data_IF_991207950217
#
_entry.id   IF_991207950217
#
_cell.length_a   1.000
_cell.length_b   1.000
_cell.length_c   1.000
_cell.angle_alpha   90.00
_cell.angle_beta   90.00
_cell.angle_gamma   90.00
#
_symmetry.space_group_name_H-M   'P 1'
#
loop_
_entity.id
_entity.type
_entity.pdbx_description
1 polymer ?
#
# COMPACT_ATOMS: atom_id res chain seq x y z
N UNK A 1 10.28 19.52 -15.07
CA UNK A 1 9.75 18.65 -15.73
C UNK A 1 9.12 17.31 -14.65
N UNK A 2 7.95 16.74 -14.56
CA UNK A 2 7.75 15.65 -13.59
C UNK A 2 8.39 14.45 -13.93
N UNK A 3 8.56 13.63 -12.85
CA UNK A 3 9.27 12.55 -13.05
C UNK A 3 8.94 11.35 -14.16
N UNK A 4 8.33 11.30 -14.96
CA UNK A 4 7.58 10.85 -15.92
C UNK A 4 6.99 9.53 -15.48
N UNK A 5 6.55 9.62 -14.23
CA UNK A 5 5.86 8.26 -13.34
C UNK A 5 4.56 8.27 -13.94
N UNK A 6 3.53 7.23 -13.80
CA UNK A 6 2.49 6.90 -14.43
C UNK A 6 1.67 6.13 -14.11
N UNK A 7 0.35 6.54 -13.90
CA UNK A 7 -0.64 5.01 -14.03
C UNK A 7 -0.76 4.67 -11.83
N UNK A 8 -1.34 3.76 -11.73
CA UNK A 8 -1.93 3.47 -10.48
C UNK A 8 -0.64 2.99 -8.87
N UNK A 9 0.14 2.64 -9.24
CA UNK A 9 1.64 2.81 -9.00
C UNK A 9 3.08 3.55 -9.20
N UNK A 10 2.49 4.28 -10.13
CA UNK A 10 3.56 5.56 -10.44
C UNK A 10 4.92 5.33 -11.53
N UNK A 11 4.25 4.08 -12.25
CA UNK A 11 5.41 3.46 -13.40
C UNK A 11 6.59 4.35 -13.37
N UNK A 12 7.65 4.23 -13.17
CA UNK A 12 8.97 5.31 -13.58
C UNK A 12 8.72 4.39 -15.57
N UNK A 13 9.50 5.45 -16.32
CA UNK A 13 9.81 4.85 -17.38
C UNK A 13 10.59 4.28 -17.73
N UNK A 14 11.65 3.61 -16.98
CA UNK A 14 12.56 2.24 -16.82
C UNK A 14 11.37 1.35 -16.58
N UNK A 15 11.01 1.21 -15.28
CA UNK A 15 10.28 0.13 -14.99
C UNK A 15 9.21 -0.31 -16.14
N UNK A 16 8.87 0.74 -16.47
CA UNK A 16 7.56 0.31 -17.21
C UNK A 16 8.30 -0.28 -18.99
N UNK A 17 9.17 -0.06 -19.22
CA UNK A 17 10.09 -1.26 -20.05
C UNK A 17 10.27 -2.36 -19.79
N UNK A 18 10.85 -2.48 -18.57
CA UNK A 18 11.38 -3.45 -18.05
C UNK A 18 10.23 -4.55 -18.13
N UNK A 19 8.66 -4.20 -17.94
CA UNK A 19 7.66 -4.83 -17.79
C UNK A 19 7.24 -5.07 -18.93
N UNK A 20 7.73 -4.73 -20.28
CA UNK A 20 7.44 -4.89 -21.99
C UNK A 20 6.09 -3.64 -21.88
N UNK A 21 6.40 -2.51 -21.82
CA UNK A 21 5.22 -1.68 -21.91
C UNK A 21 6.14 -0.23 -21.77
N UNK A 22 5.18 0.31 -21.92
CA UNK A 22 5.57 1.93 -22.05
C UNK A 22 4.86 3.20 -21.16
N UNK A 23 4.91 4.06 -20.68
CA UNK A 23 4.33 5.38 -19.55
C UNK A 23 3.15 5.58 -20.71
N UNK A 24 3.66 5.67 -21.92
CA UNK A 24 2.68 6.38 -22.91
C UNK A 24 1.95 5.17 -22.78
N UNK A 25 2.19 3.92 -23.16
CA UNK A 25 0.97 2.99 -23.15
C UNK A 25 -0.02 2.41 -22.03
N UNK A 26 0.86 2.89 -20.85
CA UNK A 26 0.17 2.87 -19.85
C UNK A 26 -1.10 3.85 -19.57
N UNK A 27 -0.64 5.10 -19.67
CA UNK A 27 -1.31 6.22 -19.94
C UNK A 27 -2.58 6.58 -20.16
N UNK A 28 -2.77 5.31 -21.38
CA UNK A 28 -3.85 5.14 -22.31
C UNK A 28 -5.02 3.94 -21.67
N UNK A 29 -4.39 3.38 -20.69
CA UNK A 29 -5.01 1.91 -19.99
C UNK A 29 -5.61 2.55 -18.96
N UNK A 30 -7.18 1.72 -18.99
CA UNK A 30 -7.96 2.06 -17.57
C UNK A 30 -7.11 1.30 -16.67
N UNK A 31 -7.78 1.97 -15.25
CA UNK A 31 -7.39 1.34 -13.68
C UNK A 31 -7.55 -0.23 -13.78
N UNK A 32 -8.22 -0.45 -14.10
CA UNK A 32 -8.52 -1.97 -14.40
C UNK A 32 -7.84 -2.73 -15.47
N UNK A 33 -7.39 -2.09 -16.58
CA UNK A 33 -6.16 -2.80 -17.27
C UNK A 33 -4.78 -2.42 -16.76
N UNK A 34 -4.67 -1.69 -15.80
CA UNK A 34 -3.16 -1.42 -15.36
C UNK A 34 -3.05 -2.10 -14.31
N UNK A 35 -4.12 -2.97 -13.82
CA UNK A 35 -3.78 -4.42 -12.41
C UNK A 35 -3.13 -5.19 -13.26
N UNK A 36 -2.82 -5.45 -14.71
CA UNK A 36 -2.20 -7.09 -15.32
C UNK A 36 -0.88 -6.02 -15.46
N UNK A 37 -0.34 -5.10 -14.96
CA UNK A 37 1.05 -4.53 -15.14
C UNK A 37 1.41 -4.45 -13.29
N UNK A 38 0.13 -4.11 -12.65
CA UNK A 38 0.66 -4.22 -11.25
C UNK A 38 0.69 -5.60 -10.74
N UNK A 39 0.56 -6.21 -11.44
CA UNK A 39 0.76 -8.05 -10.57
C UNK A 39 2.18 -8.24 -11.22
N UNK A 40 2.11 -7.65 -12.70
CA UNK A 40 3.46 -8.42 -13.43
C UNK A 40 4.43 -7.47 -12.09
N UNK A 41 4.72 -6.53 -11.69
CA UNK A 41 5.43 -5.83 -11.29
C UNK A 41 5.94 -6.46 -9.59
N UNK A 42 4.37 -6.82 -9.19
CA UNK A 42 4.50 -7.44 -7.89
C UNK A 42 4.88 -8.89 -7.76
N UNK A 43 4.63 -9.49 -8.83
CA UNK A 43 5.16 -11.21 -8.87
C UNK A 43 6.51 -11.40 -8.55
N UNK A 44 7.38 -11.09 -8.35
CA UNK A 44 9.09 -11.51 -8.41
C UNK A 44 8.88 -11.36 -7.01
N UNK A 45 8.48 -10.54 -6.00
CA UNK A 45 8.21 -10.12 -4.99
C UNK A 45 7.08 -11.24 -4.53
N UNK A 46 6.79 -11.85 -4.47
CA UNK A 46 5.67 -12.89 -3.92
C UNK A 46 6.54 -13.75 -2.93
N UNK A 47 5.75 -13.94 -1.56
CA UNK A 47 5.85 -14.43 -0.45
C UNK A 47 6.76 -13.42 0.17
N UNK A 48 7.36 -12.32 -0.48
CA UNK A 48 8.27 -11.53 0.61
C UNK A 48 7.64 -10.19 1.01
N UNK A 49 6.54 -10.17 1.14
CA UNK A 49 5.95 -8.84 1.19
C UNK A 49 4.88 -9.07 2.53
N UNK A 50 5.42 -8.81 3.74
CA UNK A 50 5.05 -9.32 4.66
C UNK A 50 3.48 -8.28 5.73
N UNK A 51 3.93 -7.21 5.46
CA UNK A 51 3.00 -6.17 5.98
C UNK A 51 2.79 -4.87 4.78
N UNK A 52 1.80 -3.92 4.88
CA UNK A 52 1.34 -3.16 4.23
C UNK A 52 2.29 -1.99 4.10
N UNK A 53 2.95 -1.70 4.82
CA UNK A 53 4.68 -1.54 4.50
C UNK A 53 5.68 -2.06 3.56
N UNK A 54 5.82 -3.06 3.81
CA UNK A 54 6.14 -3.44 2.42
C UNK A 54 6.12 -3.45 1.41
N UNK A 55 4.57 -3.91 0.86
CA UNK A 55 3.98 -3.21 -0.32
C UNK A 55 4.10 -1.91 -0.56
N UNK A 56 4.26 -0.95 0.42
CA UNK A 56 4.32 0.13 0.30
C UNK A 56 5.84 0.67 -0.17
N UNK A 57 6.68 -0.08 0.68
CA UNK A 57 8.60 -0.24 0.29
C UNK A 57 8.87 -0.63 -1.33
N UNK A 58 8.11 -1.34 -1.30
CA UNK A 58 8.23 -2.53 -2.81
C UNK A 58 8.37 -1.23 -3.82
N UNK A 59 7.46 0.08 -3.88
CA UNK A 59 7.28 0.62 -4.53
C UNK A 59 8.41 1.66 -4.61
N UNK A 60 8.21 2.58 -3.05
CA UNK A 60 8.87 3.66 -2.81
C UNK A 60 10.12 3.59 -2.63
N UNK A 61 10.80 2.27 -1.76
CA UNK A 61 12.15 2.67 -1.44
C UNK A 61 12.30 0.90 -1.60
N UNK A 62 12.47 -0.01 -2.72
CA UNK A 62 12.59 -1.40 -2.12
C UNK A 62 13.87 -2.17 -1.64
N UNK A 63 14.76 -1.15 -1.00
CA UNK A 63 15.32 -1.73 0.12
C UNK A 63 15.33 -1.63 1.64
N UNK A 64 14.31 -1.13 1.64
CA UNK A 64 13.57 -1.44 2.98
C UNK A 64 12.31 -2.78 2.77
N UNK A 65 12.39 -3.48 2.05
CA UNK A 65 11.49 -4.57 1.96
C UNK A 65 11.72 -5.33 3.50
N UNK A 66 11.27 -5.75 4.26
CA UNK A 66 11.57 -6.77 5.08
C UNK A 66 12.47 -5.72 6.46
N UNK A 67 12.97 -5.08 6.04
CA UNK A 67 13.14 -4.36 7.12
C UNK A 67 12.39 -4.00 8.57
N UNK A 68 13.03 -3.43 9.66
CA UNK A 68 12.09 -2.98 10.69
C UNK A 68 11.12 -1.82 10.46
N UNK A 69 10.17 -1.05 10.79
CA UNK A 69 9.84 -0.06 10.68
C UNK A 69 10.47 1.35 11.29
N UNK A 70 11.38 1.40 12.42
CA UNK A 70 12.70 1.80 12.96
C UNK A 70 13.23 2.13 11.58
N UNK A 71 13.59 1.48 10.52
CA UNK A 71 14.58 1.45 9.21
C UNK A 71 14.50 3.07 8.84
N UNK A 72 15.65 3.42 9.14
CA UNK A 72 15.51 5.05 8.51
C UNK A 72 15.90 5.24 6.50
N UNK A 73 14.95 5.67 6.02
CA UNK A 73 15.17 5.98 4.60
C UNK A 73 16.19 6.96 3.88
N UNK A 74 15.33 8.00 4.80
CA UNK A 74 16.46 9.54 4.22
C UNK A 74 16.66 10.21 5.92
N UNK A 75 17.41 11.02 6.18
CA UNK A 75 18.15 11.80 7.05
C UNK A 75 18.56 13.55 6.49
N UNK A 76 18.54 14.13 7.51
CA UNK A 76 19.10 15.31 6.95
C UNK A 76 20.12 15.60 5.94
N UNK A 77 21.46 14.66 6.46
CA UNK A 77 21.99 14.29 5.97
C UNK A 77 22.45 13.95 4.58
N UNK A 78 21.46 13.43 3.99
CA UNK A 78 21.15 12.81 2.68
C UNK A 78 20.58 13.95 2.03
N UNK A 79 20.60 15.11 2.51
CA UNK A 79 20.31 16.45 1.49
C UNK A 79 19.31 16.54 0.57
N UNK A 80 19.22 16.94 -0.80
CA UNK A 80 18.28 16.81 -1.84
C UNK A 80 17.16 15.33 -1.63
N UNK A 81 17.75 14.71 -1.11
CA UNK A 81 16.68 13.18 -1.25
C UNK A 81 15.56 13.43 0.55
N UNK A 82 16.81 13.96 1.36
CA UNK A 82 15.53 14.11 2.22
C UNK A 82 14.79 15.58 2.29
N UNK A 83 15.44 16.40 1.77
CA UNK A 83 14.49 18.02 2.12
C UNK A 83 13.51 17.49 0.50
N UNK A 84 13.23 16.98 -0.38
CA UNK A 84 12.49 16.38 -1.26
C UNK A 84 11.53 15.33 -0.44
N UNK A 85 11.63 14.63 0.09
CA UNK A 85 10.70 13.82 1.46
C UNK A 85 10.52 14.48 2.68
N UNK A 86 10.86 15.46 2.90
CA UNK A 86 11.14 15.84 4.37
C UNK A 86 9.30 15.89 4.73
N UNK A 87 8.20 16.48 4.10
CA UNK A 87 6.96 15.78 4.30
C UNK A 87 6.12 14.67 4.76
N UNK A 88 7.29 13.84 4.63
CA UNK A 88 7.54 12.64 5.32
C UNK A 88 8.12 11.99 6.81
N UNK A 89 8.74 13.72 7.25
CA UNK A 89 9.32 13.28 8.53
C UNK A 89 8.45 13.77 9.37
N UNK A 90 7.35 13.24 10.43
CA UNK A 90 6.37 13.49 10.77
C UNK A 90 6.68 13.72 12.16
N UNK A 91 7.21 13.41 12.70
CA UNK A 91 8.27 13.89 13.98
C UNK A 91 8.83 15.22 14.07
N UNK A 92 9.20 15.38 12.86
CA UNK A 92 10.66 16.83 12.64
C UNK A 92 11.54 16.13 13.35
N UNK A 93 12.26 15.12 13.49
CA UNK A 93 13.29 14.78 14.06
C UNK A 93 14.69 14.75 13.27
N UNK A 94 14.56 15.20 12.08
CA UNK A 94 15.28 14.98 10.94
C UNK A 94 15.65 13.50 10.18
N UNK A 95 15.48 12.15 10.43
CA UNK A 95 15.10 11.21 10.35
C UNK A 95 13.41 11.09 9.47
N UNK A 96 13.47 10.04 8.55
CA UNK A 96 12.18 9.41 7.84
C UNK A 96 12.40 8.10 8.13
N UNK A 97 11.23 7.25 8.75
CA UNK A 97 11.52 5.93 9.46
C UNK A 97 10.24 5.28 8.09
N UNK A 98 10.76 3.75 7.57
CA UNK A 98 9.58 2.96 7.41
C UNK A 98 8.40 3.05 7.98
N UNK A 99 8.35 3.19 8.81
CA UNK A 99 6.84 4.18 9.33
C UNK A 99 6.39 4.82 9.24
N UNK A 100 7.02 6.35 8.73
CA UNK A 100 6.42 7.22 8.84
C UNK A 100 5.87 8.09 7.41
N UNK A 101 7.21 7.09 6.31
CA UNK A 101 6.82 6.86 5.41
C UNK A 101 5.61 6.69 4.51
N UNK A 102 4.91 5.39 5.31
CA UNK A 102 4.02 4.39 5.09
C UNK A 102 2.62 4.85 5.60
N UNK A 103 2.94 6.05 6.73
CA UNK A 103 1.74 6.12 7.48
C UNK A 103 0.47 6.47 6.93
N UNK A 104 1.21 7.53 5.71
CA UNK A 104 -0.51 7.95 5.01
C UNK A 104 -1.34 6.61 4.64
N UNK A 105 -0.60 5.79 3.76
CA UNK A 105 -0.94 4.26 3.38
C UNK A 105 -2.04 3.48 4.45
N UNK A 106 -1.80 3.44 5.83
CA UNK A 106 -1.75 3.20 7.06
C UNK A 106 -3.19 3.53 8.01
N UNK A 107 -3.24 5.47 7.47
CA UNK A 107 -4.35 6.11 7.89
C UNK A 107 -5.46 5.24 7.34
N UNK A 108 -5.02 5.51 5.32
CA UNK A 108 -6.38 5.17 4.94
C UNK A 108 -6.98 3.31 4.75
N UNK A 109 -5.84 2.54 5.00
CA UNK A 109 -6.39 0.96 5.82
C UNK A 109 -7.32 1.61 6.56
N UNK A 110 -7.19 2.23 7.88
CA UNK A 110 -7.59 2.29 9.14
C UNK A 110 -9.35 2.93 8.97
N UNK A 111 -8.78 3.89 7.95
CA UNK A 111 -9.90 4.97 7.29
C UNK A 111 -11.21 3.79 6.48
N UNK A 112 -10.74 2.91 5.86
CA UNK A 112 -11.89 1.62 5.40
C UNK A 112 -12.17 1.31 6.06
N UNK A 113 -11.31 0.75 7.09
CA UNK A 113 -11.57 -0.55 8.10
C UNK A 113 -12.93 -0.17 9.08
N UNK A 114 -12.75 1.15 9.66
CA UNK A 114 -13.69 2.17 10.49
C UNK A 114 -15.10 2.24 9.50
N UNK A 115 -14.83 2.63 8.07
CA UNK A 115 -16.10 2.73 7.19
C UNK A 115 -16.83 1.41 6.87
N UNK A 116 -16.34 0.40 7.52
CA UNK A 116 -16.97 -1.14 7.46
C UNK A 116 -18.12 -1.33 8.25
N UNK A 117 -19.19 -1.25 8.02
CA UNK A 117 -20.48 -1.50 9.54
C UNK A 117 -19.79 -2.80 10.37
N UNK A 118 -19.75 -3.06 11.44
CA UNK A 118 -18.95 -4.45 12.08
C UNK A 118 -19.51 -5.62 11.33
N UNK A 119 -18.98 -6.60 10.91
CA UNK A 119 -19.06 -7.81 10.28
C UNK A 119 -20.26 -7.92 10.83
N UNK A 120 -21.65 -8.25 10.49
CA UNK A 120 -23.14 -8.33 11.42
C UNK A 120 -22.70 -9.80 12.25
N UNK A 121 -22.65 -9.20 13.82
CA UNK A 121 -23.12 -10.15 14.74
C UNK A 121 -24.32 -10.87 14.31
N UNK A 122 -23.98 -12.22 13.87
CA UNK A 122 -25.23 -13.60 13.72
C UNK A 122 -26.04 -13.23 14.99
N UNK A 123 -27.36 -12.68 14.79
CA UNK A 123 -27.98 -12.56 15.77
C UNK A 123 -28.97 -13.93 15.36
N UNK A 124 -28.75 -14.90 16.78
CA UNK A 124 -28.84 -16.05 17.16
C UNK A 124 -30.52 -16.16 16.87
N UNK A 125 -31.16 -16.10 16.09
CA UNK A 125 -32.00 -17.03 15.73
C UNK A 125 -32.71 -18.15 16.81
N UNK A 126 -33.58 -17.43 17.83
CA UNK A 126 -33.96 -18.41 18.50
C UNK A 126 -35.54 -19.58 18.03
N UNK A 127 -34.37 -20.80 18.63
CA UNK A 127 -35.23 -21.76 17.89
C UNK A 127 -36.70 -22.17 18.27
N UNK A 128 -38.02 -22.33 17.45
CA UNK A 128 -39.23 -22.16 18.09
C UNK A 128 -39.58 -23.88 19.27
N UNK A 129 -39.87 -23.27 20.38
CA UNK A 129 -40.40 -24.26 21.12
C UNK A 129 -41.72 -24.99 20.38
N UNK A 130 -41.89 -26.05 20.81
CA UNK A 130 -42.53 -27.39 19.99
C UNK A 130 -43.59 -27.37 21.68
N UNK A 131 -44.94 -27.24 21.11
CA UNK A 131 -46.38 -27.74 22.25
C UNK A 131 -46.39 -29.08 22.05
N UNK A 132 -46.02 -29.61 23.50
CA UNK A 132 -46.58 -31.05 23.50
C UNK A 132 -47.98 -30.99 24.24
N UNK A 133 -49.41 -31.09 23.74
CA UNK A 133 -50.79 -31.20 24.14
C UNK A 133 -50.58 -32.68 24.36
N UNK A 134 -50.72 -32.73 25.60
CA UNK A 134 -51.30 -34.27 26.45
C UNK A 134 -53.29 -34.18 26.46
N UNK A 135 -54.16 -34.86 25.50
CA UNK A 135 -54.50 -35.59 26.48
C UNK A 135 -55.99 -35.90 25.60
#
# INVERSE_FOLDING_TARGET
>A
AGSGATGLIQFMPSTARGLGTSTAALAQMSAVQQLDWVEKYFEPKKGKLKTLEDIYMAILWPAAVGRPNSYVLFSRGDGRTYSQNSGLDTNRDGKITKAEAAQKVRDKLEEGLRSMPPASSTTSSTAPTATTTTT
#
